data_IF_636159916615
#
_entry.id   IF_636159916615
#
_cell.length_a   1.000
_cell.length_b   1.000
_cell.length_c   1.000
_cell.angle_alpha   90.00
_cell.angle_beta   90.00
_cell.angle_gamma   90.00
#
_symmetry.space_group_name_H-M   'P 1'
#
loop_
_entity.id
_entity.type
_entity.pdbx_description
1 polymer ?
#
# COMPACT_ATOMS: atom_id res chain seq x y z
N UNK A 1 -31.17 -11.94 -2.34
CA UNK A 1 -29.78 -12.26 -2.49
C UNK A 1 -28.70 -11.05 -3.18
N UNK A 2 -27.67 -10.75 -2.57
CA UNK A 2 -27.78 -9.26 -3.10
C UNK A 2 -26.29 -9.89 -4.03
N UNK A 3 -26.57 -9.50 -5.36
CA UNK A 3 -25.49 -9.65 -6.45
C UNK A 3 -24.57 -8.73 -6.82
N UNK A 4 -23.19 -9.34 -6.49
CA UNK A 4 -21.90 -8.75 -6.49
C UNK A 4 -22.13 -8.11 -7.70
N UNK A 5 -21.74 -6.67 -7.97
CA UNK A 5 -21.66 -5.76 -9.39
C UNK A 5 -20.42 -4.76 -9.40
N UNK A 6 -19.65 -5.33 -10.60
CA UNK A 6 -18.43 -4.38 -10.62
C UNK A 6 -18.76 -3.38 -10.92
N UNK A 7 -19.81 -2.68 -10.87
CA UNK A 7 -20.00 -0.97 -10.70
C UNK A 7 -21.04 -0.56 -9.39
N UNK A 8 -20.74 -1.39 -8.18
CA UNK A 8 -20.96 -1.39 -6.92
C UNK A 8 -19.89 -1.05 -6.22
N UNK A 9 -20.35 0.24 -5.48
CA UNK A 9 -19.61 0.45 -4.34
C UNK A 9 -19.41 0.62 -3.38
N UNK A 10 -20.15 0.03 -2.48
CA UNK A 10 -20.75 0.19 -1.00
C UNK A 10 -21.89 1.70 -0.92
N UNK A 11 -22.32 1.98 -1.93
CA UNK A 11 -23.12 3.36 -2.52
C UNK A 11 -22.87 4.56 -3.16
N UNK A 12 -21.27 4.93 -2.80
CA UNK A 12 -20.72 5.26 -3.54
C UNK A 12 -20.37 5.36 -5.27
N UNK A 13 -20.80 5.02 -5.79
CA UNK A 13 -20.63 4.75 -7.22
C UNK A 13 -20.85 5.93 -8.07
N UNK A 14 -22.05 6.67 -7.41
CA UNK A 14 -22.08 7.90 -8.39
C UNK A 14 -21.27 9.43 -7.86
N UNK A 15 -20.46 9.13 -6.87
CA UNK A 15 -19.35 10.17 -6.20
C UNK A 15 -17.77 9.99 -6.89
N UNK A 16 -18.06 8.55 -6.95
CA UNK A 16 -16.59 7.95 -8.10
C UNK A 16 -16.70 8.09 -9.64
N UNK A 17 -18.06 7.75 -10.22
CA UNK A 17 -18.50 8.39 -11.54
C UNK A 17 -18.09 9.52 -11.69
N UNK A 18 -18.53 10.43 -10.79
CA UNK A 18 -18.38 11.95 -10.83
C UNK A 18 -16.93 12.56 -10.91
N UNK A 19 -15.81 11.60 -10.32
CA UNK A 19 -14.83 12.45 -10.24
C UNK A 19 -13.78 10.86 -9.82
N UNK A 20 -13.44 9.95 -10.94
CA UNK A 20 -12.79 9.45 -11.41
C UNK A 20 -10.73 9.71 -10.54
N UNK A 21 -10.46 11.04 -11.27
CA UNK A 21 -8.97 11.31 -10.65
C UNK A 21 -8.99 10.98 -9.27
N UNK A 22 -10.09 11.09 -8.13
CA UNK A 22 -9.81 10.70 -6.55
C UNK A 22 -9.31 9.41 -6.32
N UNK A 23 -9.69 8.18 -7.35
CA UNK A 23 -8.43 7.04 -7.24
C UNK A 23 -7.45 6.82 -7.53
N UNK A 24 -6.69 7.92 -8.43
CA UNK A 24 -4.96 8.00 -8.35
C UNK A 24 -4.89 8.78 -7.26
N UNK A 25 -5.62 9.43 -6.84
CA UNK A 25 -5.46 10.23 -5.63
C UNK A 25 -5.36 9.82 -4.05
N UNK A 26 -6.18 8.64 -4.50
CA UNK A 26 -6.48 8.02 -3.27
C UNK A 26 -5.55 6.47 -3.25
N UNK A 27 -4.74 6.35 -4.79
CA UNK A 27 -3.77 5.17 -4.42
C UNK A 27 -2.63 6.12 -4.26
N UNK A 28 -2.37 6.98 -4.57
CA UNK A 28 -0.70 8.19 -3.90
C UNK A 28 -0.68 8.37 -2.70
N UNK A 29 -2.03 8.61 -2.04
CA UNK A 29 -1.92 9.76 -0.79
C UNK A 29 -2.47 8.09 0.70
N UNK A 30 -3.16 7.42 0.29
CA UNK A 30 -3.69 7.07 1.63
C UNK A 30 -2.76 5.62 1.83
N UNK A 31 -1.58 5.06 1.11
CA UNK A 31 -0.48 4.73 1.52
C UNK A 31 0.65 4.99 3.05
N UNK A 32 0.83 6.51 1.75
CA UNK A 32 1.26 7.35 2.76
C UNK A 32 1.01 8.23 3.92
N UNK A 33 -0.29 8.27 3.99
CA UNK A 33 -0.92 9.02 4.89
C UNK A 33 -0.98 8.24 5.90
N UNK A 34 -1.36 6.60 5.37
CA UNK A 34 -1.37 5.41 6.89
C UNK A 34 -0.52 5.43 7.11
N UNK A 35 1.03 5.20 6.43
CA UNK A 35 2.27 5.26 7.10
C UNK A 35 2.59 5.63 8.62
N UNK A 36 2.06 7.29 8.52
CA UNK A 36 2.25 7.72 9.71
C UNK A 36 1.52 7.21 11.40
N UNK A 37 0.35 6.88 10.83
CA UNK A 37 -0.19 6.33 12.48
C UNK A 37 0.12 4.99 12.81
N UNK A 38 0.40 4.08 11.97
CA UNK A 38 1.64 3.10 12.01
C UNK A 38 2.55 3.53 12.82
N UNK A 39 3.77 4.02 11.97
CA UNK A 39 4.63 4.67 12.64
C UNK A 39 4.78 5.19 13.68
N UNK A 40 3.80 5.53 14.22
CA UNK A 40 3.52 5.84 16.12
C UNK A 40 2.97 4.88 16.38
N UNK A 41 2.26 3.97 16.20
CA UNK A 41 2.02 2.35 16.86
C UNK A 41 3.16 1.96 17.20
N UNK A 42 3.83 1.99 15.73
CA UNK A 42 5.28 1.35 16.14
C UNK A 42 6.57 1.57 16.99
N UNK A 43 6.36 2.66 17.57
CA UNK A 43 7.05 3.85 18.42
C UNK A 43 6.32 3.11 19.78
N UNK A 44 5.25 3.53 19.50
CA UNK A 44 4.71 2.94 20.98
C UNK A 44 5.05 1.10 21.68
N UNK A 45 5.21 0.16 20.54
CA UNK A 45 5.30 -0.82 20.29
C UNK A 45 6.80 -1.08 20.75
N UNK A 46 8.20 -0.35 20.32
CA UNK A 46 9.06 -0.21 20.55
C UNK A 46 9.16 -0.19 22.11
N UNK A 47 8.37 1.10 22.64
CA UNK A 47 8.76 1.76 24.03
C UNK A 47 8.15 0.46 25.08
N UNK A 48 7.28 -0.14 24.51
CA UNK A 48 7.22 -1.66 25.14
C UNK A 48 7.52 -2.79 25.24
N UNK A 49 8.41 -2.67 24.03
CA UNK A 49 8.94 -4.13 23.90
C UNK A 49 8.42 -5.31 23.11
N UNK A 50 7.22 -5.15 22.73
CA UNK A 50 6.44 -5.93 21.56
C UNK A 50 7.14 -5.87 20.86
N UNK A 51 6.71 -7.19 20.17
CA UNK A 51 7.02 -7.81 18.69
C UNK A 51 6.75 -6.75 17.37
N UNK A 52 7.78 -6.44 17.11
CA UNK A 52 7.84 -5.25 15.59
C UNK A 52 7.06 -6.34 14.55
N UNK A 53 7.09 -7.22 14.51
CA UNK A 53 7.05 -7.98 13.08
C UNK A 53 5.73 -7.65 12.02
N UNK A 54 4.65 -7.27 13.17
CA UNK A 54 3.61 -7.12 12.07
C UNK A 54 2.96 -5.56 11.87
N UNK A 55 4.21 -4.99 12.60
CA UNK A 55 4.35 -3.54 12.57
C UNK A 55 5.51 -2.96 10.91
N UNK A 56 6.47 -3.91 10.89
CA UNK A 56 7.51 -3.99 10.14
C UNK A 56 6.65 -4.47 8.42
N UNK A 57 5.65 -5.85 8.43
CA UNK A 57 4.82 -6.21 7.64
C UNK A 57 4.04 -5.12 7.15
N UNK A 58 3.17 -4.54 7.94
CA UNK A 58 2.40 -3.11 7.40
C UNK A 58 3.24 -2.17 7.00
N UNK A 59 4.21 -1.57 7.25
CA UNK A 59 4.88 -0.65 6.69
C UNK A 59 4.85 -1.14 5.48
N UNK A 60 6.22 -2.17 5.48
CA UNK A 60 6.52 -2.82 4.10
C UNK A 60 5.20 -3.08 3.28
N UNK A 61 3.79 -3.50 3.12
CA UNK A 61 2.69 -3.08 2.92
C UNK A 61 2.48 -2.06 2.13
N UNK A 62 2.59 -0.83 2.95
CA UNK A 62 1.90 0.39 2.58
C UNK A 62 3.11 1.09 1.60
N UNK A 63 4.37 0.41 1.97
CA UNK A 63 5.37 1.20 0.78
C UNK A 63 5.85 0.21 -0.28
N UNK A 64 5.14 -1.00 -0.37
CA UNK A 64 5.08 -1.40 -1.55
C UNK A 64 3.86 -1.23 -2.64
N UNK A 65 2.61 -0.83 -2.16
CA UNK A 65 1.87 -0.47 -2.23
C UNK A 65 1.25 0.78 -2.62
N UNK A 66 2.23 1.65 -2.10
CA UNK A 66 2.69 3.18 -2.58
C UNK A 66 3.60 2.91 -4.20
N UNK A 67 4.55 1.95 -4.31
CA UNK A 67 5.25 2.28 -5.17
C UNK A 67 4.49 1.34 -6.88
N UNK A 68 3.73 -0.20 -6.31
CA UNK A 68 3.20 -0.78 -7.52
C UNK A 68 1.46 -0.44 -7.83
N UNK A 69 1.24 0.11 -6.29
CA UNK A 69 -0.30 0.66 -6.63
C UNK A 69 -0.33 1.53 -7.40
N UNK A 70 0.10 2.85 -6.96
CA UNK A 70 0.06 3.81 -7.70
C UNK A 70 0.18 3.95 -9.08
N UNK A 71 1.65 2.92 -9.71
CA UNK A 71 1.80 2.84 -10.91
C UNK A 71 0.73 1.98 -11.27
N UNK A 72 0.45 0.98 -10.77
CA UNK A 72 -0.75 -0.01 -11.13
C UNK A 72 -1.91 1.25 -11.85
N UNK A 73 -2.44 1.98 -10.94
CA UNK A 73 -3.50 2.31 -10.98
C UNK A 73 -3.53 3.73 -11.90
N UNK A 74 -2.19 4.28 -12.17
CA UNK A 74 -2.01 5.39 -13.06
C UNK A 74 -2.04 4.84 -14.55
N UNK A 75 -1.55 3.65 -14.91
CA UNK A 75 -1.10 3.30 -16.04
C UNK A 75 -2.41 2.47 -16.27
N UNK A 76 -3.29 1.94 -15.62
CA UNK A 76 -5.13 1.87 -15.67
C UNK A 76 -5.74 2.42 -15.96
N UNK A 77 -5.82 3.70 -15.63
CA UNK A 77 -6.27 5.12 -15.89
C UNK A 77 -6.32 5.39 -16.89
N UNK A 78 -5.33 5.50 -17.36
CA UNK A 78 -4.92 6.23 -19.01
C UNK A 78 -5.42 5.05 -20.06
N UNK A 79 -5.58 3.66 -19.74
CA UNK A 79 -5.42 2.72 -20.59
C UNK A 79 -7.16 2.23 -20.77
N UNK A 80 -7.98 2.25 -19.22
CA UNK A 80 -9.36 1.85 -19.67
C UNK A 80 -10.18 2.60 -19.61
N UNK A 81 -11.00 2.41 -20.07
CA UNK A 81 -12.49 3.59 -19.69
C UNK A 81 -12.76 4.14 -18.37
N UNK A 82 -11.51 4.52 -17.41
CA UNK A 82 -11.62 5.19 -16.31
C UNK A 82 -12.44 4.84 -15.52
N UNK A 83 -13.48 3.75 -15.17
CA UNK A 83 -14.34 3.00 -14.21
C UNK A 83 -13.52 3.21 -12.98
N UNK A 84 -14.04 4.41 -12.23
CA UNK A 84 -13.58 4.39 -11.03
C UNK A 84 -13.53 2.91 -9.76
N UNK A 85 -14.87 2.63 -10.09
CA UNK A 85 -15.29 1.36 -9.15
C UNK A 85 -14.32 0.57 -9.37
N UNK A 86 -14.17 -0.11 -10.75
CA UNK A 86 -12.93 -0.73 -11.25
C UNK A 86 -11.98 -0.47 -11.05
N UNK A 87 -11.25 0.35 -10.96
CA UNK A 87 -9.67 0.74 -10.58
C UNK A 87 -9.65 1.05 -8.57
N UNK A 88 -10.28 1.20 -8.22
CA UNK A 88 -10.40 0.79 -6.95
C UNK A 88 -9.92 -0.73 -6.19
N UNK A 89 -11.28 -1.74 -7.03
CA UNK A 89 -11.14 -3.01 -7.08
C UNK A 89 -9.55 -3.74 -7.66
N UNK A 90 -8.88 -3.15 -8.26
CA UNK A 90 -7.40 -3.80 -8.92
C UNK A 90 -7.12 -2.59 -7.87
N UNK A 91 -7.17 -1.63 -7.48
CA UNK A 91 -5.64 -1.08 -6.77
C UNK A 91 -6.25 -1.90 -5.22
N UNK A 92 -7.43 -2.64 -4.82
CA UNK A 92 -7.07 -3.55 -3.27
C UNK A 92 -6.68 -4.51 -3.57
N UNK A 93 -7.01 -5.30 -4.84
CA UNK A 93 -6.42 -6.35 -5.04
C UNK A 93 -4.28 -6.03 -5.15
N UNK A 94 -4.22 -5.55 -5.57
CA UNK A 94 -2.57 -5.14 -5.07
C UNK A 94 -2.44 -4.63 -3.67
N UNK A 95 -3.08 -3.96 -3.15
CA UNK A 95 -2.84 -3.84 -1.68
C UNK A 95 -2.96 -5.40 -0.75
N UNK A 96 -4.37 -6.22 -1.30
CA UNK A 96 -4.05 -7.28 -0.58
C UNK A 96 -2.93 -8.04 -1.33
N UNK A 97 -2.46 -8.42 -2.32
CA UNK A 97 -1.57 -9.03 -2.83
C UNK A 97 -0.17 -8.74 -1.81
N UNK A 98 0.02 -7.27 -1.58
CA UNK A 98 1.20 -6.58 -1.31
C UNK A 98 1.08 -7.06 0.52
N UNK A 99 -0.08 -6.92 1.16
CA UNK A 99 -0.04 -7.69 2.59
C UNK A 99 0.29 -8.89 2.74
N UNK A 100 -0.15 -9.90 2.26
CA UNK A 100 0.07 -11.31 2.41
C UNK A 100 1.63 -11.52 1.76
N UNK A 101 2.06 -10.82 0.61
CA UNK A 101 3.71 -11.07 0.65
C UNK A 101 4.65 -9.88 1.36
N UNK A 102 4.19 -8.96 1.52
CA UNK A 102 4.98 -8.50 3.26
C UNK A 102 4.69 -9.34 4.56
N UNK A 103 3.70 -9.93 5.07
CA UNK A 103 3.14 -11.09 5.61
C UNK A 103 4.31 -12.10 5.61
N UNK A 104 4.36 -12.60 4.58
CA UNK A 104 5.45 -13.91 4.42
C UNK A 104 6.74 -13.62 4.74
N UNK A 105 6.79 -12.51 3.99
CA UNK A 105 8.53 -12.36 3.69
C UNK A 105 9.03 -11.12 4.72
N UNK A 106 8.40 -10.38 5.70
CA UNK A 106 8.97 -9.89 6.91
C UNK A 106 10.63 -9.22 7.32
N UNK A 107 10.67 -11.01 7.65
CA UNK A 107 11.90 -11.00 7.94
C UNK A 107 13.04 -10.78 6.80
N UNK A 108 13.05 -11.79 5.81
CA UNK A 108 13.45 -11.28 4.43
C UNK A 108 13.82 -10.01 4.12
N UNK A 109 12.38 -9.09 3.74
CA UNK A 109 12.59 -7.65 3.49
C UNK A 109 13.80 -6.74 4.68
N UNK A 110 13.75 -7.17 6.05
CA UNK A 110 14.31 -6.09 6.89
C UNK A 110 15.72 -6.61 6.99
N UNK A 111 16.00 -7.83 6.49
CA UNK A 111 17.27 -8.17 6.23
C UNK A 111 18.05 -7.60 5.10
N UNK A 112 17.62 -7.52 4.26
CA UNK A 112 17.99 -6.87 2.30
C UNK A 112 18.20 -5.21 3.13
N UNK A 113 17.11 -4.74 3.73
CA UNK A 113 16.68 -3.16 3.92
C UNK A 113 18.75 -3.00 4.85
N UNK A 114 18.15 -3.69 5.69
CA UNK A 114 19.79 -3.74 6.84
C UNK A 114 21.06 -3.78 6.41
N UNK A 115 21.08 -4.89 5.23
CA UNK A 115 22.22 -5.36 4.62
C UNK A 115 22.82 -4.16 3.61
N UNK A 116 21.55 -3.81 3.03
CA UNK A 116 21.86 -2.35 2.09
C UNK A 116 22.29 -1.41 2.89
N UNK A 117 21.63 -1.13 4.03
CA UNK A 117 22.40 -0.17 4.68
C UNK A 117 23.65 0.23 5.49
N UNK A 118 24.20 -1.28 5.36
CA UNK A 118 25.76 -1.54 5.88
C UNK A 118 26.71 -1.19 4.28
N UNK A 119 26.28 -1.81 3.35
CA UNK A 119 26.72 -1.40 1.91
C UNK A 119 27.06 -0.11 1.40
N UNK A 120 25.90 0.81 1.85
CA UNK A 120 25.81 2.53 1.71
C UNK A 120 26.62 2.70 2.12
N UNK A 121 27.14 2.65 3.52
CA UNK A 121 27.98 3.29 4.87
C UNK A 121 29.34 2.93 4.72
N UNK A 122 29.68 1.09 4.45
CA UNK A 122 30.93 0.76 3.76
C UNK A 122 31.16 1.82 2.24
N UNK A 123 30.77 2.11 1.73
CA UNK A 123 31.15 2.75 0.59
C UNK A 123 30.96 4.40 0.93
N UNK A 124 30.70 4.76 2.27
CA UNK A 124 30.81 6.26 2.47
C UNK A 124 31.64 6.50 3.26
N UNK A 125 32.32 6.00 4.18
CA UNK A 125 33.37 5.63 4.76
C UNK A 125 34.98 5.39 4.96
N UNK A 126 34.87 5.40 3.27
CA UNK A 126 35.89 5.49 2.73
C UNK A 126 36.06 6.52 1.45
#
# INVERSE_FOLDING_TARGET
>A
MMEFSFNTFFGLEREMAEHPEMVIFGALLFPLVAMFPIALIGWIFRKLKLNMYLIHALLYTLMFTFLLGVLTIFILYFITDKNAVKLIYCWLAVFTGMFFFSLINTNTITKMFTDWSKIIKEKEGK
#
